data_IF_158962850129
#
_entry.id   IF_158962850129
#
_cell.length_a   1.000
_cell.length_b   1.000
_cell.length_c   1.000
_cell.angle_alpha   90.00
_cell.angle_beta   90.00
_cell.angle_gamma   90.00
#
_symmetry.space_group_name_H-M   'P 1'
#
loop_
_entity.id
_entity.type
_entity.pdbx_description
1 polymer ?
#
# COMPACT_ATOMS: atom_id res chain seq x y z
N UNK A 1 15.90 -4.09 15.14
CA UNK A 1 15.72 -3.41 14.23
C UNK A 1 15.58 -4.22 13.02
N UNK A 2 15.22 -5.58 12.80
CA UNK A 2 14.74 -6.37 11.96
C UNK A 2 13.00 -6.13 11.75
N UNK A 3 12.27 -5.66 12.27
CA UNK A 3 10.81 -5.36 11.86
C UNK A 3 10.38 -4.82 11.16
N UNK A 4 11.34 -3.53 11.07
CA UNK A 4 11.04 -2.16 10.28
C UNK A 4 10.88 -2.26 8.81
N UNK A 5 12.33 -3.88 8.22
CA UNK A 5 12.70 -3.78 6.84
C UNK A 5 12.11 -4.80 6.48
N UNK A 6 11.19 -5.40 7.17
CA UNK A 6 10.38 -6.64 6.43
C UNK A 6 9.04 -5.87 6.21
N UNK A 7 8.74 -4.98 6.48
CA UNK A 7 7.28 -4.45 6.51
C UNK A 7 7.56 -3.29 5.03
N UNK A 8 8.71 -2.82 5.16
CA UNK A 8 8.96 -1.93 3.61
C UNK A 8 8.90 -2.86 2.62
N UNK A 9 9.59 -3.94 2.49
CA UNK A 9 9.85 -4.97 1.94
C UNK A 9 8.87 -5.64 1.05
N UNK A 10 7.58 -5.85 2.18
CA UNK A 10 6.77 -6.63 2.20
C UNK A 10 5.64 -5.61 0.89
N UNK A 11 6.24 -4.06 1.46
CA UNK A 11 4.91 -2.86 0.46
C UNK A 11 5.64 -3.05 -0.42
N UNK A 12 6.95 -3.16 -1.04
CA UNK A 12 7.48 -2.60 -2.75
C UNK A 12 7.18 -3.94 -3.34
N UNK A 13 6.76 -4.99 -2.82
CA UNK A 13 6.75 -5.87 -3.08
C UNK A 13 5.51 -6.24 -4.02
N UNK A 14 4.64 -5.82 -2.85
CA UNK A 14 3.30 -5.77 -3.29
C UNK A 14 2.78 -4.63 -4.60
N UNK A 15 3.17 -3.61 -4.54
CA UNK A 15 3.17 -2.45 -5.34
C UNK A 15 3.09 -2.89 -6.61
N UNK A 16 4.94 -3.66 -6.55
CA UNK A 16 5.41 -3.99 -8.01
C UNK A 16 4.30 -5.26 -8.31
N UNK A 17 3.58 -6.12 -7.62
CA UNK A 17 2.80 -7.14 -7.86
C UNK A 17 1.60 -5.95 -8.82
N UNK A 18 1.33 -5.21 -8.15
CA UNK A 18 -0.36 -4.39 -8.66
C UNK A 18 -0.01 -3.83 -10.29
N UNK A 19 1.59 -3.06 -9.77
CA UNK A 19 2.05 -2.39 -11.44
C UNK A 19 1.58 -3.85 -12.39
N UNK A 20 2.72 -4.82 -12.39
CA UNK A 20 2.09 -6.00 -13.11
C UNK A 20 0.90 -6.91 -13.27
N UNK A 21 0.07 -6.81 -12.77
CA UNK A 21 -1.35 -6.68 -12.64
C UNK A 21 -2.05 -5.90 -13.47
N UNK A 22 -2.14 -4.56 -13.03
CA UNK A 22 -2.64 -3.68 -14.32
C UNK A 22 -1.81 -3.29 -15.51
N UNK A 23 -0.77 -3.51 -15.98
CA UNK A 23 0.06 -3.29 -16.77
C UNK A 23 -0.95 -4.81 -17.85
N UNK A 24 -0.98 -6.13 -17.26
CA UNK A 24 -1.37 -7.37 -17.87
C UNK A 24 -3.29 -6.83 -17.97
N UNK A 25 -3.95 -6.42 -17.22
CA UNK A 25 -5.21 -5.96 -17.83
C UNK A 25 -5.45 -4.95 -18.80
N UNK A 26 -4.63 -4.09 -18.84
CA UNK A 26 -4.06 -3.07 -19.96
C UNK A 26 -3.85 -3.48 -21.42
N UNK A 27 -3.10 -4.44 -21.19
CA UNK A 27 -2.93 -5.55 -22.49
C UNK A 27 -4.66 -5.55 -23.49
N UNK A 28 -5.49 -5.88 -22.46
CA UNK A 28 -6.37 -6.23 -23.73
C UNK A 28 -6.60 -7.55 -23.89
N UNK A 29 -5.43 -8.70 -22.97
CA UNK A 29 -5.65 -9.87 -23.61
C UNK A 29 -6.42 -11.46 -22.68
N UNK A 30 -7.07 -10.71 -21.65
CA UNK A 30 -7.49 -11.85 -20.63
C UNK A 30 -8.29 -11.91 -20.90
N UNK A 31 -9.46 -13.19 -20.99
CA UNK A 31 -10.74 -13.46 -20.63
C UNK A 31 -11.29 -12.93 -19.70
N UNK A 32 -13.06 -12.64 -19.88
CA UNK A 32 -14.21 -12.04 -18.57
C UNK A 32 -13.01 -12.57 -17.61
N UNK A 33 -13.51 -13.95 -17.19
CA UNK A 33 -13.06 -14.80 -16.10
C UNK A 33 -11.18 -14.21 -15.19
N UNK A 34 -10.69 -14.61 -16.22
CA UNK A 34 -9.40 -13.57 -15.48
C UNK A 34 -9.11 -12.29 -15.58
N UNK A 35 -9.81 -11.65 -16.01
CA UNK A 35 -10.41 -10.36 -15.84
C UNK A 35 -11.06 -10.38 -14.37
N UNK A 36 -12.50 -10.68 -14.03
CA UNK A 36 -12.83 -10.64 -13.09
C UNK A 36 -11.65 -11.40 -11.43
N UNK A 37 -11.06 -12.43 -11.77
CA UNK A 37 -9.85 -13.09 -10.97
C UNK A 37 -8.75 -11.51 -10.66
N UNK A 38 -8.19 -11.18 -11.58
CA UNK A 38 -7.49 -9.83 -11.74
C UNK A 38 -7.82 -8.65 -10.88
N UNK A 39 -9.11 -8.42 -11.25
CA UNK A 39 -9.46 -7.10 -10.46
C UNK A 39 -9.85 -7.69 -8.84
N UNK A 40 -10.22 -8.56 -8.79
CA UNK A 40 -10.67 -9.35 -6.92
C UNK A 40 -8.95 -9.44 -6.63
N UNK A 41 -7.57 -9.43 -7.08
CA UNK A 41 -6.43 -9.73 -6.68
C UNK A 41 -5.73 -8.32 -6.48
N UNK A 42 -6.29 -7.20 -7.22
CA UNK A 42 -6.24 -5.98 -7.48
C UNK A 42 -6.39 -5.14 -6.31
N UNK A 43 -7.64 -4.89 -6.09
CA UNK A 43 -8.45 -5.24 -5.21
C UNK A 43 -7.99 -5.15 -3.81
N UNK A 44 -7.29 -6.41 -3.42
CA UNK A 44 -6.35 -6.87 -2.67
C UNK A 44 -5.69 -6.67 -2.59
N UNK A 45 -4.40 -6.42 -3.01
CA UNK A 45 -3.36 -5.38 -3.63
C UNK A 45 -3.52 -4.25 -2.74
N UNK A 46 -4.17 -3.68 -3.55
CA UNK A 46 -4.74 -1.90 -3.19
C UNK A 46 -4.83 -2.06 -2.08
N UNK A 47 -5.35 -2.86 -1.06
CA UNK A 47 -5.95 -2.67 0.24
C UNK A 47 -4.52 -3.18 1.21
N UNK A 48 -3.75 -4.18 1.34
CA UNK A 48 -2.95 -4.28 1.83
C UNK A 48 -1.50 -3.03 1.87
N UNK A 49 -1.22 -2.59 0.56
CA UNK A 49 -0.98 -1.02 0.57
C UNK A 49 -1.29 -0.18 1.04
N UNK A 50 -2.56 0.30 1.42
CA UNK A 50 -3.07 1.04 2.17
C UNK A 50 -2.92 0.82 3.21
N UNK A 51 -3.03 -0.12 4.22
CA UNK A 51 -2.82 -1.02 5.70
C UNK A 51 -0.75 -0.87 5.76
N UNK A 52 -0.18 -0.88 4.72
CA UNK A 52 0.78 -0.71 5.51
C UNK A 52 1.53 0.65 4.87
N UNK A 53 0.83 1.70 4.39
CA UNK A 53 1.33 3.05 4.45
C UNK A 53 0.52 3.63 5.56
N UNK A 54 -0.56 3.35 5.89
CA UNK A 54 -1.27 3.45 7.39
C UNK A 54 -0.69 3.50 8.65
N UNK A 55 0.26 2.32 8.55
CA UNK A 55 0.92 2.30 9.74
C UNK A 55 2.49 2.53 9.80
N UNK A 56 2.53 3.00 8.36
CA UNK A 56 4.11 3.93 8.25
C UNK A 56 3.62 5.13 9.09
N UNK A 57 2.75 5.46 8.62
CA UNK A 57 2.32 6.58 9.41
C UNK A 57 1.74 7.09 10.58
N UNK A 58 1.08 6.17 10.73
CA UNK A 58 0.86 5.99 12.54
C UNK A 58 2.33 6.37 13.29
N UNK A 59 3.46 5.19 13.12
CA UNK A 59 4.66 5.19 13.67
C UNK A 59 5.21 6.73 13.14
N UNK A 60 5.40 7.40 12.06
CA UNK A 60 5.91 8.19 11.97
C UNK A 60 5.50 9.12 12.59
N UNK A 61 3.87 9.32 13.15
CA UNK A 61 3.67 10.26 14.06
C UNK A 61 3.63 10.34 15.55
N UNK A 62 3.95 9.05 16.05
CA UNK A 62 4.65 8.44 17.23
C UNK A 62 5.84 8.64 17.55
N UNK A 63 7.11 9.04 16.58
CA UNK A 63 8.47 9.65 16.60
C UNK A 63 8.40 10.57 16.63
N UNK A 64 7.40 11.69 15.89
CA UNK A 64 7.19 13.24 15.95
C UNK A 64 7.04 13.63 17.27
N UNK A 65 5.70 12.65 17.98
CA UNK A 65 5.35 12.96 19.23
C UNK A 65 6.58 12.77 20.44
N UNK A 66 7.42 11.70 20.18
CA UNK A 66 8.20 11.10 21.45
C UNK A 66 9.35 12.76 21.25
N UNK A 67 9.21 13.58 20.55
CA UNK A 67 10.56 14.49 19.98
C UNK A 67 9.97 15.89 20.60
N UNK A 68 8.86 15.94 20.56
CA UNK A 68 8.13 16.88 21.31
C UNK A 68 7.78 18.29 20.35
N UNK A 69 8.14 18.28 19.54
CA UNK A 69 7.44 18.74 18.12
C UNK A 69 6.32 18.51 17.71
N UNK A 70 5.59 19.21 18.44
CA UNK A 70 4.12 18.40 17.78
C UNK A 70 3.25 19.86 16.99
N UNK A 71 3.34 20.56 15.98
CA UNK A 71 2.92 21.89 15.01
C UNK A 71 2.80 20.71 13.60
N UNK A 72 1.19 20.37 13.48
CA UNK A 72 0.57 19.65 12.53
C UNK A 72 1.65 18.88 11.74
N UNK A 73 0.93 17.84 11.31
CA UNK A 73 0.97 16.94 10.52
C UNK A 73 -0.74 16.10 11.15
N UNK A 74 -1.35 16.97 10.66
CA UNK A 74 -2.52 16.15 10.20
C UNK A 74 -2.64 15.97 8.48
N UNK A 75 -2.52 14.42 8.41
CA UNK A 75 -2.75 13.65 7.11
C UNK A 75 -4.39 14.08 7.30
N UNK A 76 -5.28 15.47 6.33
CA UNK A 76 -6.11 14.57 6.36
C UNK A 76 -6.22 13.54 5.26
N UNK A 77 -7.20 12.54 5.69
CA UNK A 77 -7.80 11.58 5.17
C UNK A 77 -9.22 12.07 4.28
N UNK A 78 -8.99 12.36 3.26
CA UNK A 78 -9.65 12.99 2.48
C UNK A 78 -10.80 11.88 1.86
N UNK A 79 -12.03 11.67 2.36
CA UNK A 79 -12.89 10.80 2.10
C UNK A 79 -13.40 11.15 0.25
#
# INVERSE_FOLDING_TARGET
MNQKKETVFNFEKKLEELEKLVASMEEGKLSLEDSLRAFEKGVKLTRDCQAALKKAEQKVQILINENGDTEDLKFEDEE
#
